data_IF_693727980905
#
_entry.id   IF_693727980905
#
_cell.length_a   1.000
_cell.length_b   1.000
_cell.length_c   1.000
_cell.angle_alpha   90.00
_cell.angle_beta   90.00
_cell.angle_gamma   90.00
#
_symmetry.space_group_name_H-M   'P 1'
#
loop_
_entity.id
_entity.type
_entity.pdbx_description
1 polymer ?
#
# COMPACT_ATOMS: atom_id res chain seq x y z
N UNK A 1 17.59 19.39 -1.57
CA UNK A 1 17.14 19.54 -0.51
C UNK A 1 17.05 21.06 -0.04
N UNK A 2 18.20 22.23 -0.23
CA UNK A 2 18.71 23.01 0.11
C UNK A 2 17.73 23.98 -0.55
N UNK A 3 17.54 23.70 -1.80
CA UNK A 3 16.81 24.67 -2.85
C UNK A 3 15.44 24.71 -2.19
N UNK A 4 14.83 23.31 -1.82
CA UNK A 4 13.49 23.14 -1.72
C UNK A 4 13.26 23.94 0.07
N UNK A 5 14.10 23.97 0.76
CA UNK A 5 14.04 24.57 1.87
C UNK A 5 14.09 25.68 1.63
N UNK A 6 14.92 26.68 0.80
CA UNK A 6 14.83 28.12 1.11
C UNK A 6 13.50 28.18 0.07
N UNK A 7 13.43 27.82 -0.82
CA UNK A 7 11.99 28.35 -1.74
C UNK A 7 10.58 28.02 -0.35
N UNK A 8 10.66 26.71 0.10
CA UNK A 8 9.58 26.87 1.19
C UNK A 8 9.64 28.40 2.42
N UNK A 9 10.88 29.14 2.48
CA UNK A 9 11.15 30.01 3.41
C UNK A 9 11.07 31.24 2.77
N UNK A 10 10.96 31.33 1.43
CA UNK A 10 10.76 32.15 0.32
C UNK A 10 9.57 33.26 0.58
N UNK A 11 9.81 34.41 0.62
CA UNK A 11 8.98 35.60 1.30
C UNK A 11 7.77 35.54 0.25
N UNK A 12 7.94 35.20 -1.35
CA UNK A 12 7.06 35.44 -2.12
C UNK A 12 5.94 34.20 -2.40
N UNK A 13 6.55 33.26 -1.32
CA UNK A 13 5.48 31.70 -1.62
C UNK A 13 4.16 32.11 -0.24
N UNK A 14 3.02 32.46 -0.50
CA UNK A 14 1.88 32.67 0.29
C UNK A 14 1.77 31.19 1.05
N UNK A 15 1.69 29.91 0.28
CA UNK A 15 1.62 28.80 0.90
C UNK A 15 1.84 27.35 0.40
N UNK A 16 2.47 26.69 0.82
CA UNK A 16 3.04 25.30 0.54
C UNK A 16 2.02 24.34 0.59
N UNK A 17 1.85 23.82 -0.81
CA UNK A 17 1.19 22.17 -0.63
C UNK A 17 1.81 21.10 -0.92
N UNK A 18 2.23 20.38 0.33
CA UNK A 18 3.06 19.77 0.36
C UNK A 18 2.96 17.97 0.44
N UNK A 19 3.17 17.49 -0.71
CA UNK A 19 2.61 15.88 -1.22
C UNK A 19 4.19 15.11 -1.16
N UNK A 20 4.06 14.07 0.15
CA UNK A 20 5.57 13.05 -0.13
C UNK A 20 5.67 12.60 1.51
N UNK A 21 6.61 12.43 1.72
CA UNK A 21 7.13 11.46 2.56
C UNK A 21 7.01 12.49 3.65
N UNK A 22 6.75 11.55 5.28
CA UNK A 22 6.98 12.47 6.14
C UNK A 22 7.93 13.57 6.34
N UNK A 23 9.07 13.07 6.15
CA UNK A 23 10.14 14.37 6.32
C UNK A 23 9.83 15.43 5.33
N UNK A 24 9.35 15.19 4.21
CA UNK A 24 8.96 16.56 3.54
C UNK A 24 7.80 17.59 3.57
N UNK A 25 7.04 16.30 4.64
CA UNK A 25 5.61 17.42 5.10
C UNK A 25 6.14 18.06 6.56
N UNK A 26 6.84 17.30 7.35
CA UNK A 26 7.31 18.22 8.16
C UNK A 26 8.44 19.39 8.14
N UNK A 27 9.24 19.01 6.91
CA UNK A 27 9.70 20.11 6.34
C UNK A 27 8.83 21.82 6.38
N UNK A 28 8.36 20.95 5.42
CA UNK A 28 6.94 22.43 5.28
C UNK A 28 6.29 22.75 6.04
N UNK A 29 5.84 22.48 7.28
CA UNK A 29 5.20 22.91 8.42
C UNK A 29 6.09 23.36 9.41
N UNK A 30 7.46 23.15 9.19
CA UNK A 30 7.99 23.67 9.94
C UNK A 30 9.10 25.10 8.91
N UNK A 31 8.62 25.29 7.92
CA UNK A 31 9.23 26.41 7.28
C UNK A 31 8.89 27.69 7.73
N UNK A 32 8.11 27.92 8.53
CA UNK A 32 7.13 29.51 8.77
C UNK A 32 6.21 29.94 7.78
N UNK A 33 5.81 29.11 6.87
CA UNK A 33 5.28 29.58 5.52
C UNK A 33 3.62 28.70 5.98
N UNK A 34 2.70 29.15 5.58
CA UNK A 34 1.00 28.10 5.36
C UNK A 34 1.19 27.14 5.07
N UNK A 35 1.38 25.77 5.59
CA UNK A 35 1.33 24.51 4.65
C UNK A 35 0.11 23.64 5.16
N UNK A 36 -0.08 23.03 3.96
CA UNK A 36 -1.13 21.79 4.02
C UNK A 36 -0.07 20.58 3.54
N UNK A 37 0.25 19.55 4.25
CA UNK A 37 1.10 18.15 4.05
C UNK A 37 0.01 17.30 4.02
N UNK A 38 0.90 16.26 2.94
CA UNK A 38 -0.21 15.08 2.94
C UNK A 38 0.99 14.21 3.08
N UNK A 39 1.14 13.28 3.80
CA UNK A 39 2.13 12.17 4.17
C UNK A 39 1.97 10.86 3.23
N UNK A 40 2.35 9.85 3.78
CA UNK A 40 2.53 8.91 3.22
C UNK A 40 1.15 8.17 2.88
N UNK A 41 1.04 7.37 1.13
CA UNK A 41 -0.64 6.56 1.60
C UNK A 41 -0.56 5.04 1.88
N UNK A 42 -1.21 4.65 3.15
CA UNK A 42 -1.45 3.38 3.30
C UNK A 42 -2.53 2.59 3.04
N UNK A 43 -3.30 3.15 1.85
CA UNK A 43 -4.61 3.04 1.23
C UNK A 43 -4.92 0.64 1.29
N UNK A 44 -5.89 0.66 2.12
CA UNK A 44 -6.39 -0.63 2.02
C UNK A 44 -7.15 -0.89 1.14
N UNK A 45 -7.96 -1.64 0.55
CA UNK A 45 -9.20 -2.31 -0.41
C UNK A 45 -9.35 -3.14 0.20
N UNK A 46 -11.17 -2.77 0.46
CA UNK A 46 -11.83 -4.25 0.97
C UNK A 46 -12.42 -4.50 -0.04
N UNK A 47 -12.45 -5.77 -0.22
CA UNK A 47 -13.40 -6.99 -1.35
C UNK A 47 -14.55 -7.74 -0.54
N UNK A 48 -15.39 -7.13 -0.67
CA UNK A 48 -16.82 -7.10 0.03
C UNK A 48 -17.01 -8.44 -0.80
N UNK A 49 -17.76 -9.41 -0.44
CA UNK A 49 -18.98 -10.57 -0.71
C UNK A 49 -19.05 -10.47 -1.94
N UNK A 50 -20.47 -9.30 -1.79
CA UNK A 50 -21.44 -8.90 -3.16
C UNK A 50 -20.63 -8.76 -4.51
N UNK A 51 -19.34 -7.66 -4.31
CA UNK A 51 -18.61 -6.97 -5.46
C UNK A 51 -17.94 -8.44 -6.62
N UNK A 52 -18.01 -7.69 -7.98
CA UNK A 52 -18.07 -8.01 -9.01
C UNK A 52 -16.01 -8.88 -8.84
N UNK A 53 -15.59 -9.80 -8.38
CA UNK A 53 -14.80 -10.31 -8.06
C UNK A 53 -13.60 -10.37 -9.37
N UNK A 54 -13.79 -10.67 -10.35
CA UNK A 54 -12.82 -10.61 -11.50
C UNK A 54 -12.42 -8.98 -11.81
N UNK A 55 -13.52 -8.22 -11.67
CA UNK A 55 -13.29 -6.49 -11.98
C UNK A 55 -13.20 -5.78 -11.18
N UNK A 56 -12.94 -6.28 -9.74
CA UNK A 56 -12.20 -5.62 -8.77
C UNK A 56 -10.71 -6.02 -8.38
N UNK A 57 -10.27 -7.44 -9.13
CA UNK A 57 -9.24 -7.86 -8.91
C UNK A 57 -8.60 -7.11 -10.04
N UNK A 58 -9.05 -6.75 -10.94
CA UNK A 58 -8.50 -5.73 -12.51
C UNK A 58 -8.17 -4.85 -11.71
N UNK A 59 -9.02 -4.14 -10.97
CA UNK A 59 -8.63 -2.61 -11.12
C UNK A 59 -7.83 -2.77 -9.75
N UNK A 60 -8.10 -3.06 -8.73
CA UNK A 60 -6.54 -3.02 -7.66
C UNK A 60 -4.94 -3.29 -8.51
N UNK A 61 -4.92 -4.29 -9.53
CA UNK A 61 -4.13 -4.71 -9.77
C UNK A 61 -3.56 -3.59 -11.36
N UNK A 62 -4.87 -3.03 -11.60
CA UNK A 62 -4.53 -2.02 -13.03
C UNK A 62 -3.57 -0.97 -12.25
N UNK A 63 -4.15 -0.66 -11.03
CA UNK A 63 -3.61 0.65 -9.80
C UNK A 63 -2.35 0.61 -9.91
N UNK A 64 -2.61 -1.02 -8.91
CA UNK A 64 -1.06 -1.47 -8.09
C UNK A 64 0.24 -1.38 -9.19
N UNK A 65 0.05 -1.66 -10.66
CA UNK A 65 0.99 -1.76 -11.53
C UNK A 65 1.28 -0.57 -11.97
N UNK A 66 0.47 0.47 -11.84
CA UNK A 66 0.53 1.62 -12.63
C UNK A 66 1.95 2.19 -12.06
N UNK A 67 2.82 3.03 -13.00
CA UNK A 67 3.91 3.60 -12.52
C UNK A 67 4.76 2.85 -11.99
N UNK A 68 4.71 1.45 -11.59
CA UNK A 68 5.15 0.39 -10.71
C UNK A 68 4.83 0.80 -9.50
N UNK A 69 3.44 1.02 -9.06
CA UNK A 69 2.72 1.38 -7.60
C UNK A 69 3.78 2.86 -7.05
N UNK A 70 4.25 3.53 -7.82
CA UNK A 70 4.61 4.78 -7.10
C UNK A 70 3.26 5.79 -6.80
N UNK A 71 2.21 5.52 -7.56
CA UNK A 71 0.99 6.87 -6.41
C UNK A 71 0.87 6.28 -5.44
N UNK A 72 0.66 7.27 -4.34
CA UNK A 72 0.44 7.50 -3.39
C UNK A 72 -0.63 6.37 -2.86
N UNK A 73 -1.88 7.09 -3.63
CA UNK A 73 -3.06 6.64 -3.83
C UNK A 73 -3.41 5.35 -3.95
N UNK A 74 -2.68 4.45 -5.04
CA UNK A 74 -2.57 2.93 -5.29
C UNK A 74 -3.21 2.29 -3.79
N UNK A 75 -3.38 1.06 -3.95
CA UNK A 75 -3.64 0.07 -2.93
C UNK A 75 -2.35 -0.19 -2.42
N UNK A 76 -2.32 -0.81 -1.13
CA UNK A 76 -0.99 -1.41 -0.83
C UNK A 76 -1.75 -2.62 0.24
N UNK A 77 -2.89 -2.56 0.37
CA UNK A 77 -3.46 -3.74 1.21
C UNK A 77 -4.68 -4.07 0.75
N UNK A 78 -4.55 -5.30 0.50
CA UNK A 78 -6.12 -6.18 0.02
C UNK A 78 -6.91 -6.97 1.48
N UNK A 79 -8.08 -6.68 1.57
CA UNK A 79 -8.38 -7.23 2.95
C UNK A 79 -9.99 -7.97 2.53
N UNK A 80 -10.61 -9.19 2.51
CA UNK A 80 -11.51 -9.65 1.95
C UNK A 80 -11.75 -10.72 3.51
N UNK A 81 -13.08 -10.97 3.39
CA UNK A 81 -13.33 -11.70 4.61
C UNK A 81 -13.09 -13.17 4.39
N UNK A 82 -12.66 -14.35 5.17
CA UNK A 82 -11.79 -15.28 5.41
C UNK A 82 -12.57 -16.35 4.47
N UNK A 83 -13.99 -16.69 4.21
CA UNK A 83 -14.86 -17.39 3.42
C UNK A 83 -14.73 -17.35 1.80
N UNK A 84 -13.62 -16.20 1.61
CA UNK A 84 -13.77 -15.52 0.07
C UNK A 84 -11.90 -15.92 -0.34
N UNK A 85 -11.23 -15.88 0.77
CA UNK A 85 -9.68 -15.28 0.54
C UNK A 85 -9.33 -16.68 -0.64
N UNK A 86 -9.43 -18.02 -0.84
CA UNK A 86 -9.34 -18.80 -1.96
C UNK A 86 -9.86 -18.21 -3.13
N UNK A 87 -10.89 -17.68 -3.11
CA UNK A 87 -11.39 -17.47 -4.43
C UNK A 87 -10.71 -15.69 -4.73
N UNK A 88 -10.59 -14.97 -3.84
CA UNK A 88 -9.88 -13.64 -4.41
C UNK A 88 -8.34 -14.39 -4.04
N UNK A 89 -7.70 -14.93 -3.77
CA UNK A 89 -5.94 -15.54 -4.33
C UNK A 89 -6.23 -16.48 -5.56
N UNK A 90 -7.28 -16.83 -5.62
CA UNK A 90 -7.63 -17.81 -7.04
C UNK A 90 -7.09 -16.62 -8.19
N UNK A 91 -8.00 -15.53 -8.26
CA UNK A 91 -8.49 -14.83 -9.18
C UNK A 91 -7.34 -13.77 -9.49
N UNK A 92 -6.81 -13.21 -8.32
CA UNK A 92 -5.43 -12.41 -8.61
C UNK A 92 -4.19 -13.07 -8.87
N UNK A 93 -3.88 -14.44 -8.63
CA UNK A 93 -2.80 -15.30 -9.80
C UNK A 93 -3.21 -15.67 -10.88
N UNK A 94 -4.74 -15.69 -11.33
CA UNK A 94 -5.14 -15.67 -12.62
C UNK A 94 -4.80 -15.02 -13.62
N UNK A 95 -4.91 -13.47 -12.69
CA UNK A 95 -4.46 -11.94 -12.98
C UNK A 95 -3.04 -11.23 -12.89
N UNK A 96 -2.37 -12.09 -12.66
CA UNK A 96 -0.60 -12.01 -12.66
C UNK A 96 -0.10 -11.99 -11.74
N UNK A 97 -0.63 -11.86 -10.15
CA UNK A 97 0.09 -11.86 -8.91
C UNK A 97 0.71 -13.00 -8.58
N UNK A 98 1.48 -12.90 -8.02
CA UNK A 98 1.93 -13.79 -7.15
C UNK A 98 2.27 -13.55 -5.62
N UNK A 99 1.70 -14.92 -4.83
CA UNK A 99 1.40 -14.86 -3.64
C UNK A 99 2.92 -15.59 -3.11
N UNK A 100 3.67 -14.48 -1.88
CA UNK A 100 4.94 -15.41 -1.68
C UNK A 100 4.48 -16.02 -0.51
N UNK A 101 5.40 -17.60 -0.69
CA UNK A 101 5.55 -18.66 0.67
C UNK A 101 6.19 -18.03 1.79
N UNK A 102 6.39 -18.22 3.15
CA UNK A 102 7.01 -17.70 4.18
C UNK A 102 8.08 -17.52 4.27
N UNK A 103 9.07 -18.22 3.57
CA UNK A 103 10.48 -17.73 3.16
C UNK A 103 10.65 -16.64 2.44
N UNK A 104 10.14 -16.73 1.41
CA UNK A 104 10.04 -15.36 0.32
C UNK A 104 9.44 -14.39 0.99
N UNK A 105 8.21 -14.32 1.55
CA UNK A 105 7.61 -13.26 2.51
C UNK A 105 8.74 -12.48 3.79
N UNK A 106 9.47 -13.51 4.62
CA UNK A 106 10.46 -13.20 5.41
C UNK A 106 11.73 -12.71 4.88
N UNK A 107 12.16 -13.48 3.39
CA UNK A 107 13.40 -12.55 2.89
C UNK A 107 12.70 -11.17 2.08
N UNK A 108 12.07 -10.86 1.61
CA UNK A 108 11.74 -9.66 1.20
C UNK A 108 10.82 -8.69 2.09
N UNK A 109 10.13 -9.04 3.34
CA UNK A 109 10.09 -8.21 4.33
C UNK A 109 11.19 -7.47 4.83
N UNK A 110 12.26 -8.08 5.12
CA UNK A 110 13.77 -7.84 5.60
C UNK A 110 13.87 -6.89 4.29
N UNK A 111 13.61 -6.77 3.07
CA UNK A 111 14.24 -6.24 2.11
C UNK A 111 13.55 -4.61 2.00
N UNK A 112 12.25 -4.93 2.42
CA UNK A 112 11.33 -3.64 1.56
C UNK A 112 11.41 -2.25 2.87
N UNK A 113 11.95 -2.60 4.11
CA UNK A 113 12.14 -1.32 5.18
C UNK A 113 13.75 -1.75 5.71
N UNK A 114 13.90 -0.54 5.67
CA UNK A 114 15.72 -0.50 6.34
C UNK A 114 15.51 -0.56 7.75
N UNK A 115 16.74 -0.78 8.58
CA UNK A 115 16.89 -0.91 10.34
C UNK A 115 15.94 0.39 10.84
N UNK A 116 15.96 1.44 10.12
CA UNK A 116 15.28 2.29 11.07
C UNK A 116 13.67 2.62 10.49
N UNK A 117 13.17 1.55 10.21
CA UNK A 117 11.78 0.85 9.87
C UNK A 117 11.58 2.16 8.40
N UNK A 118 11.97 2.98 7.92
CA UNK A 118 11.64 3.61 6.64
C UNK A 118 11.40 2.53 5.39
N UNK A 119 10.84 3.08 4.57
CA UNK A 119 10.74 2.51 3.31
C UNK A 119 11.90 2.52 2.66
N UNK A 120 12.35 0.86 2.20
CA UNK A 120 13.95 1.27 1.31
C UNK A 120 13.74 1.65 0.09
N UNK A 121 14.11 2.92 -0.77
CA UNK A 121 14.39 3.50 -1.84
C UNK A 121 14.89 2.59 -2.78
N UNK A 122 15.62 1.70 -2.84
CA UNK A 122 15.46 0.86 -4.16
C UNK A 122 14.54 -0.16 -4.73
N UNK A 123 13.50 0.10 -4.14
CA UNK A 123 12.05 -0.72 -4.21
C UNK A 123 11.37 0.13 -5.07
N UNK A 124 11.70 1.47 -4.92
CA UNK A 124 10.35 2.69 -5.21
C UNK A 124 10.24 2.55 -6.99
N UNK A 125 9.45 2.26 -7.13
CA UNK A 125 9.12 2.38 -8.70
C UNK A 125 9.96 1.39 -9.83
N UNK A 126 10.19 0.29 -9.28
CA UNK A 126 10.70 -0.78 -9.59
C UNK A 126 9.85 -1.96 -10.02
N UNK A 127 10.09 -2.86 -11.23
CA UNK A 127 9.01 -3.80 -11.52
C UNK A 127 9.55 -4.59 -10.16
N UNK A 128 8.58 -5.69 -10.46
CA UNK A 128 8.60 -7.24 -10.07
C UNK A 128 9.66 -7.85 -9.94
N UNK A 129 10.29 -7.63 -11.11
CA UNK A 129 11.53 -8.46 -11.68
C UNK A 129 12.52 -8.11 -11.16
N UNK A 130 12.22 -6.78 -11.03
CA UNK A 130 13.96 -6.16 -10.39
C UNK A 130 13.59 -6.15 -8.82
N UNK A 131 12.81 -5.74 -8.40
CA UNK A 131 12.71 -6.82 -6.82
C UNK A 131 12.79 -8.10 -6.59
N UNK A 132 12.60 -8.64 -7.11
CA UNK A 132 12.46 -10.34 -6.86
C UNK A 132 13.85 -10.61 -7.24
N UNK A 133 14.90 -10.04 -8.60
CA UNK A 133 15.97 -9.81 -7.89
C UNK A 133 16.89 -9.64 -6.95
N UNK A 134 16.43 -8.18 -6.57
CA UNK A 134 17.43 -7.97 -5.58
C UNK A 134 17.07 -8.23 -4.71
N UNK A 135 16.27 -8.62 -3.87
CA UNK A 135 15.53 -9.49 -3.02
C UNK A 135 15.99 -11.23 -2.62
N UNK A 136 16.33 -11.52 -3.78
CA UNK A 136 16.83 -13.32 -4.05
C UNK A 136 15.49 -14.17 -3.94
N UNK A 137 14.24 -13.53 -4.84
CA UNK A 137 12.88 -13.83 -4.56
C UNK A 137 13.20 -15.26 -6.09
N UNK A 138 13.65 -16.06 -5.98
CA UNK A 138 13.95 -16.58 -7.49
C UNK A 138 12.86 -17.62 -8.21
N UNK A 139 12.05 -17.76 -7.34
CA UNK A 139 10.53 -18.63 -7.70
C UNK A 139 9.48 -17.92 -8.28
N UNK A 140 9.60 -16.67 -8.32
CA UNK A 140 8.97 -15.62 -9.12
C UNK A 140 8.84 -15.52 -10.42
N UNK A 141 7.68 -15.88 -11.09
CA UNK A 141 7.57 -16.33 -12.68
C UNK A 141 8.13 -14.64 -13.15
N UNK A 142 8.62 -15.07 -14.31
CA UNK A 142 9.24 -13.85 -15.14
C UNK A 142 7.21 -13.01 -15.73
N UNK A 143 7.29 -11.91 -15.72
CA UNK A 143 6.00 -11.11 -16.18
C UNK A 143 4.90 -11.06 -14.68
N UNK A 144 5.17 -11.87 -13.63
CA UNK A 144 4.12 -11.47 -12.67
C UNK A 144 4.13 -9.96 -12.30
N UNK A 145 2.84 -9.64 -12.05
CA UNK A 145 2.12 -8.37 -11.95
C UNK A 145 2.45 -7.68 -10.54
N UNK A 146 2.26 -8.36 -9.34
CA UNK A 146 2.60 -7.89 -8.31
C UNK A 146 2.98 -9.18 -7.33
N UNK A 147 3.81 -8.60 -6.57
CA UNK A 147 4.38 -9.48 -5.19
C UNK A 147 2.97 -9.86 -4.15
N UNK A 148 2.34 -10.52 -4.14
CA UNK A 148 1.64 -10.54 -2.60
C UNK A 148 1.99 -11.55 -1.25
N UNK A 149 1.83 -10.75 0.22
CA UNK A 149 2.27 -10.97 0.97
C UNK A 149 1.15 -11.64 1.84
N UNK A 150 0.66 -12.65 2.12
CA UNK A 150 -0.07 -12.38 3.36
C UNK A 150 0.31 -11.95 5.26
N UNK A 151 -0.64 -11.49 5.67
CA UNK A 151 -0.14 -10.73 6.82
C UNK A 151 -1.24 -10.97 7.84
N UNK A 152 -1.20 -10.90 8.97
CA UNK A 152 -1.90 -11.45 10.34
C UNK A 152 -2.10 -9.79 11.31
N UNK A 153 -0.73 -9.04 11.32
CA UNK A 153 -1.03 -7.70 11.79
C UNK A 153 -0.28 -6.65 11.28
N UNK A 154 -0.46 -5.44 12.05
CA UNK A 154 -0.33 -4.40 11.74
C UNK A 154 1.31 -4.09 12.45
N UNK A 155 1.61 -2.78 11.97
CA UNK A 155 2.77 -2.25 13.11
C UNK A 155 4.06 -2.80 12.81
N UNK A 156 4.85 -2.30 13.51
CA UNK A 156 6.31 -2.90 13.80
C UNK A 156 6.45 -3.81 13.80
N UNK A 157 7.56 -4.94 13.15
CA UNK A 157 7.26 -6.17 12.73
C UNK A 157 6.07 -7.04 11.85
N UNK A 158 5.64 -6.29 10.88
CA UNK A 158 4.69 -6.95 10.14
C UNK A 158 4.91 -5.57 9.07
N UNK A 159 6.20 -5.57 8.06
CA UNK A 159 6.67 -4.57 7.30
C UNK A 159 5.70 -4.31 6.07
N UNK A 160 4.92 -5.32 5.61
CA UNK A 160 3.64 -5.51 4.45
C UNK A 160 2.73 -4.69 5.06
N UNK A 161 2.79 -4.02 6.23
CA UNK A 161 1.38 -2.80 6.68
C UNK A 161 1.96 -1.39 6.54
N UNK A 162 2.62 -0.88 5.69
CA UNK A 162 3.49 0.05 6.04
C UNK A 162 3.29 0.40 3.92
N UNK A 163 3.77 1.88 3.53
CA UNK A 163 3.07 2.32 2.39
C UNK A 163 4.31 1.54 1.63
N UNK A 164 3.88 0.99 0.64
CA UNK A 164 5.42 0.32 -0.59
C UNK A 164 5.33 0.75 -1.83
N UNK A 165 5.84 1.81 -2.25
CA UNK A 165 5.98 2.31 -3.12
C UNK A 165 6.39 1.47 -4.44
N UNK A 166 5.90 0.47 -4.58
CA UNK A 166 6.48 -0.53 -5.53
C UNK A 166 4.85 -1.51 -5.51
N UNK A 167 4.92 -2.55 -6.48
CA UNK A 167 4.04 -3.71 -6.87
C UNK A 167 4.46 -4.55 -5.94
N UNK A 168 3.78 -4.03 -4.67
CA UNK A 168 3.75 -4.45 -3.66
C UNK A 168 2.24 -4.87 -3.06
N UNK A 169 1.66 -5.85 -2.21
CA UNK A 169 0.51 -5.91 -1.72
C UNK A 169 0.36 -6.65 -0.38
N UNK A 170 -0.07 -6.13 0.91
CA UNK A 170 -0.12 -6.93 1.72
C UNK A 170 -1.87 -7.71 1.70
N UNK A 171 -1.85 -8.65 2.09
CA UNK A 171 -2.55 -9.66 1.87
C UNK A 171 -3.99 -10.31 3.53
N UNK A 172 -4.69 -9.43 3.92
CA UNK A 172 -5.39 -9.37 5.20
C UNK A 172 -6.82 -10.31 4.55
N UNK A 173 -7.58 -11.09 5.89
CA UNK A 173 -8.59 -11.76 6.32
C UNK A 173 -9.67 -10.83 7.29
N UNK A 174 -10.70 -10.74 7.17
CA UNK A 174 -11.33 -10.79 8.78
C UNK A 174 -12.44 -11.86 8.78
N UNK A 175 -12.78 -12.28 9.89
CA UNK A 175 -13.84 -12.91 10.05
C UNK A 175 -14.82 -12.66 9.65
N UNK A 176 -15.55 -11.27 9.79
CA UNK A 176 -16.94 -10.65 8.91
C UNK A 176 -16.69 -8.86 8.79
N UNK A 177 -16.75 -8.29 8.44
CA UNK A 177 -16.87 -7.09 7.93
C UNK A 177 -16.73 -6.12 9.10
N UNK A 178 -17.45 -6.57 10.41
CA UNK A 178 -16.68 -6.02 11.16
C UNK A 178 -15.04 -5.77 11.58
N UNK A 179 -15.15 -7.01 11.55
CA UNK A 179 -13.27 -7.24 12.18
C UNK A 179 -12.42 -6.86 10.48
N UNK A 180 -13.15 -6.68 9.20
CA UNK A 180 -12.67 -6.06 8.50
C UNK A 180 -12.31 -4.61 8.66
N UNK A 181 -13.30 -3.63 9.10
CA UNK A 181 -13.60 -3.18 9.29
C UNK A 181 -12.50 -2.23 10.21
N UNK A 182 -12.62 -2.89 11.61
CA UNK A 182 -11.26 -2.80 12.53
C UNK A 182 -10.07 -3.04 12.06
N UNK A 183 -9.52 -3.85 10.93
CA UNK A 183 -8.42 -3.98 10.60
C UNK A 183 -7.98 -2.74 9.48
N UNK A 184 -9.41 -2.38 8.30
CA UNK A 184 -8.81 -1.07 7.65
C UNK A 184 -8.45 -0.17 8.96
N UNK A 185 -9.26 0.62 10.11
CA UNK A 185 -8.72 1.32 10.95
C UNK A 185 -7.38 1.09 11.69
N UNK A 186 -7.28 -0.05 12.18
CA UNK A 186 -5.57 -0.11 12.34
C UNK A 186 -4.81 -0.40 11.32
N UNK A 187 -4.54 -0.59 10.03
CA UNK A 187 -3.72 -0.26 9.07
C UNK A 187 -3.86 1.31 8.46
N UNK A 188 -5.40 2.13 8.67
CA UNK A 188 -4.83 3.63 8.72
C UNK A 188 -4.63 4.47 9.99
N UNK A 189 -4.72 3.87 11.17
CA UNK A 189 -4.31 4.75 11.86
C UNK A 189 -2.79 4.32 12.30
N UNK A 190 -2.25 2.99 11.64
CA UNK A 190 -0.75 2.98 11.43
C UNK A 190 -0.01 3.73 10.74
N UNK A 191 -0.46 4.10 9.75
CA UNK A 191 0.17 4.77 9.22
C UNK A 191 -1.07 5.17 7.94
N UNK A 192 -1.13 6.59 6.79
CA UNK A 192 -2.10 6.90 5.81
C UNK A 192 -3.18 7.45 6.22
N UNK A 193 -3.62 7.70 7.59
CA UNK A 193 -4.77 8.53 7.95
C UNK A 193 -5.23 9.51 7.04
N UNK A 194 -6.27 9.58 6.79
CA UNK A 194 -6.99 10.75 6.07
C UNK A 194 -6.74 10.38 4.65
N UNK A 195 -5.74 9.65 3.84
CA UNK A 195 -5.33 9.31 2.65
C UNK A 195 -6.72 8.47 1.37
N UNK A 196 -6.36 7.37 1.90
CA UNK A 196 -7.37 6.67 0.95
C UNK A 196 -7.83 5.35 1.43
N UNK A 197 -9.02 4.98 1.12
CA UNK A 197 -9.68 3.82 1.87
C UNK A 197 -10.49 3.38 0.45
N UNK A 198 -10.04 2.28 -0.09
CA UNK A 198 -11.14 1.61 -1.81
C UNK A 198 -12.09 0.61 -1.02
N UNK A 199 -13.14 0.43 -1.35
CA UNK A 199 -14.15 -0.70 -1.18
C UNK A 199 -14.45 -0.93 -2.64
N UNK A 200 -14.91 -2.34 -3.10
CA UNK A 200 -15.51 -2.94 -3.88
C UNK A 200 -16.79 -3.77 -2.79
N UNK A 201 -17.71 -3.13 -3.71
CA UNK A 201 -19.13 -3.44 -2.90
C UNK A 201 -20.08 -3.38 -3.91
N UNK A 202 -21.09 -4.44 -4.23
CA UNK A 202 -22.29 -3.36 -4.43
C UNK A 202 -23.69 -3.87 -3.65
N UNK A 203 -23.16 -3.83 -2.03
CA UNK A 203 -24.34 -3.34 -1.52
C UNK A 203 -24.29 -2.02 -0.71
N UNK A 204 -25.16 -1.17 -1.01
CA UNK A 204 -25.12 0.00 -0.26
C UNK A 204 -25.24 0.68 1.11
N UNK A 205 -25.32 -0.79 1.93
CA UNK A 205 -25.16 -0.70 3.31
C UNK A 205 -24.06 -0.62 4.04
N UNK A 206 -22.98 -1.73 3.00
CA UNK A 206 -21.60 -1.46 3.55
C UNK A 206 -20.71 -0.56 3.03
N UNK A 207 -21.24 0.52 2.07
CA UNK A 207 -20.94 1.35 1.60
C UNK A 207 -21.57 2.93 2.62
N UNK A 208 -22.20 2.52 3.26
CA UNK A 208 -22.86 3.43 4.83
C UNK A 208 -22.46 3.28 5.87
N UNK A 209 -21.84 1.89 6.30
CA UNK A 209 -21.00 1.19 7.24
C UNK A 209 -19.59 1.70 7.74
N UNK A 210 -18.93 1.73 6.11
CA UNK A 210 -17.51 1.90 6.49
C UNK A 210 -17.33 3.44 5.82
#
# INVERSE_FOLDING_TARGET
>A
MEATDNLMRHRDVAMILATGGSAMVRAAYSSGTPAIGVGPGNGPAYLEKTCDLPLAVKRILDSKTFDNGTVCASEQSIICDEDMAGAVQAEMERQGAYFLDDAERERLGRFILRANGTMNPEIVGRSVDTIAKLAGLDRVPAGARVLVARETGVGRGHPYSNEKLGPILGFYTGADYRDVCGKVCEILHYEGAGHTFSMHTNDDKMVDYF
#
